data_IF_482422350891
#
_entry.id   IF_482422350891
#
_cell.length_a   1.000
_cell.length_b   1.000
_cell.length_c   1.000
_cell.angle_alpha   90.00
_cell.angle_beta   90.00
_cell.angle_gamma   90.00
#
_symmetry.space_group_name_H-M   'P 1'
#
loop_
_entity.id
_entity.type
_entity.pdbx_description
1 polymer ?
#
# COMPACT_ATOMS: atom_id res chain seq x y z
N UNK A 1 -27.86 12.22 5.04
CA UNK A 1 -27.24 11.95 4.01
C UNK A 1 -26.46 10.27 4.45
N UNK A 2 -26.42 9.58 3.60
CA UNK A 2 -25.23 8.33 4.08
C UNK A 2 -24.08 8.37 4.11
N UNK A 3 -23.29 7.66 5.19
CA UNK A 3 -21.81 7.82 5.17
C UNK A 3 -21.50 6.93 3.93
N UNK A 4 -20.09 7.70 3.62
CA UNK A 4 -19.52 6.98 2.34
C UNK A 4 -18.45 5.47 3.39
N UNK A 5 -18.56 4.35 2.27
CA UNK A 5 -18.30 3.09 2.63
C UNK A 5 -16.76 2.81 2.33
N UNK A 6 -16.05 2.36 3.78
CA UNK A 6 -14.23 2.08 3.30
C UNK A 6 -14.53 0.60 2.64
N UNK A 7 -13.82 0.64 0.74
CA UNK A 7 -13.47 -0.26 0.35
C UNK A 7 -12.08 -1.37 1.13
N UNK A 8 -12.83 -2.44 1.85
CA UNK A 8 -12.39 -3.23 2.60
C UNK A 8 -10.84 -3.50 1.80
N UNK A 9 -11.47 -4.24 0.48
CA UNK A 9 -9.75 -4.97 -0.12
C UNK A 9 -8.96 -3.60 -0.22
N UNK A 10 -9.02 -2.79 0.06
CA UNK A 10 -8.10 -1.71 -0.31
C UNK A 10 -7.50 -1.06 1.21
N UNK A 11 -8.28 -1.04 1.94
CA UNK A 11 -7.80 -1.06 3.57
C UNK A 11 -6.83 -2.06 4.14
N UNK A 12 -7.10 -3.19 3.48
CA UNK A 12 -6.26 -4.40 3.87
C UNK A 12 -4.84 -4.73 3.21
N UNK A 13 -4.50 -3.54 2.38
CA UNK A 13 -3.62 -4.08 1.62
C UNK A 13 -2.57 -2.61 1.85
N UNK A 14 -3.03 -1.42 2.38
CA UNK A 14 -2.41 -0.10 2.82
C UNK A 14 -1.85 0.02 4.33
N UNK A 15 -1.36 0.49 4.59
CA UNK A 15 -0.92 1.14 6.28
C UNK A 15 -0.69 2.70 6.11
N UNK A 16 -1.26 3.57 7.00
CA UNK A 16 -0.78 4.85 7.02
C UNK A 16 -0.15 5.15 8.09
N UNK A 17 0.34 6.05 7.81
CA UNK A 17 1.78 6.31 8.77
C UNK A 17 1.51 7.28 9.41
N UNK A 18 1.66 7.54 11.23
CA UNK A 18 1.22 8.76 12.20
C UNK A 18 2.86 10.45 11.96
N UNK A 19 2.87 10.30 10.94
CA UNK A 19 4.12 11.60 10.94
C UNK A 19 3.80 12.58 10.79
N UNK A 20 4.07 13.86 10.51
CA UNK A 20 3.49 14.83 10.59
C UNK A 20 3.02 15.24 8.72
N UNK A 21 3.30 14.03 7.81
CA UNK A 21 3.02 14.27 6.76
C UNK A 21 2.57 12.60 6.41
N UNK A 22 0.99 12.03 6.29
CA UNK A 22 0.77 10.72 6.18
C UNK A 22 0.93 10.02 5.22
N UNK A 23 2.03 9.53 5.43
CA UNK A 23 2.45 8.44 4.04
C UNK A 23 1.54 7.03 4.35
N UNK A 24 0.85 6.90 2.66
CA UNK A 24 0.44 5.40 2.43
C UNK A 24 1.57 4.63 1.96
N UNK A 25 1.55 3.35 2.83
CA UNK A 25 2.53 2.44 2.67
C UNK A 25 1.92 1.32 2.26
N UNK A 26 2.71 0.75 1.40
CA UNK A 26 2.01 -0.62 0.67
C UNK A 26 3.26 -1.78 1.09
N UNK A 27 2.48 -3.06 0.92
CA UNK A 27 4.29 -4.18 0.36
C UNK A 27 4.34 -4.32 -1.24
N UNK A 28 5.59 -4.68 -1.50
CA UNK A 28 5.96 -4.56 -2.54
C UNK A 28 5.25 -5.96 -3.59
N UNK A 29 4.99 -6.00 -4.39
CA UNK A 29 4.49 -7.75 -4.95
C UNK A 29 5.57 -8.77 -4.54
N UNK A 30 4.83 -9.46 -3.95
CA UNK A 30 5.58 -11.16 -3.52
C UNK A 30 5.85 -11.71 -5.23
N UNK A 31 6.83 -12.03 -5.41
CA UNK A 31 7.56 -12.78 -6.37
C UNK A 31 7.42 -14.60 -5.36
N UNK A 32 6.64 -15.06 -6.30
CA UNK A 32 6.08 -15.85 -5.66
C UNK A 32 7.08 -17.10 -5.88
N UNK A 33 6.50 -18.64 -5.42
CA UNK A 33 7.48 -19.81 -4.96
C UNK A 33 8.46 -19.61 -6.31
N UNK A 34 7.57 -19.25 -7.45
CA UNK A 34 8.98 -19.45 -8.62
C UNK A 34 9.40 -17.99 -9.30
N UNK A 35 9.91 -17.60 -7.52
CA UNK A 35 10.69 -16.39 -8.33
C UNK A 35 12.18 -16.37 -8.92
N UNK A 36 12.85 -16.91 -9.88
CA UNK A 36 14.24 -16.39 -10.63
C UNK A 36 14.69 -15.22 -9.91
N UNK A 37 14.43 -14.79 -9.14
CA UNK A 37 15.36 -13.93 -8.47
C UNK A 37 16.61 -13.95 -7.46
N UNK A 38 17.28 -12.82 -7.25
CA UNK A 38 18.64 -13.04 -6.51
C UNK A 38 18.09 -12.92 -5.16
N UNK A 39 18.96 -13.15 -4.38
CA UNK A 39 18.78 -13.27 -3.03
C UNK A 39 18.31 -12.04 -2.32
N UNK A 40 19.26 -11.04 -2.98
CA UNK A 40 19.17 -9.60 -2.40
C UNK A 40 18.12 -9.26 -3.10
N UNK A 41 17.30 -9.16 -4.05
CA UNK A 41 16.44 -8.63 -4.43
C UNK A 41 14.92 -9.38 -3.65
N UNK A 42 14.98 -10.47 -3.27
CA UNK A 42 14.09 -11.20 -2.55
C UNK A 42 13.74 -10.14 -1.23
N UNK A 43 14.81 -9.90 -1.00
CA UNK A 43 15.22 -9.23 0.53
C UNK A 43 14.70 -8.08 0.74
N UNK A 44 15.09 -7.22 -0.53
CA UNK A 44 14.49 -5.88 -0.55
C UNK A 44 12.88 -5.76 -0.91
N UNK A 45 12.44 -6.83 -1.55
CA UNK A 45 10.90 -7.35 -2.04
C UNK A 45 9.78 -7.24 -0.53
N UNK A 46 10.63 -7.90 0.35
CA UNK A 46 9.84 -8.33 1.71
C UNK A 46 10.12 -6.71 2.56
N UNK A 47 10.33 -5.57 2.07
CA UNK A 47 10.17 -4.01 2.68
C UNK A 47 9.03 -3.38 2.48
N UNK A 48 7.96 -2.77 2.64
CA UNK A 48 7.03 -1.87 2.72
C UNK A 48 7.43 -0.43 2.04
N UNK A 49 6.74 -0.14 1.42
CA UNK A 49 7.23 1.23 0.06
C UNK A 49 6.31 1.89 0.20
N UNK A 50 6.54 3.38 0.40
CA UNK A 50 5.64 4.56 -0.15
C UNK A 50 4.91 4.46 -1.62
N UNK A 51 3.66 4.55 -1.10
CA UNK A 51 3.04 4.67 -2.73
C UNK A 51 3.51 5.39 -3.49
N UNK A 52 3.54 5.44 -4.83
CA UNK A 52 3.36 6.80 -6.15
C UNK A 52 2.53 7.90 -5.47
N UNK A 53 2.38 9.15 -5.67
CA UNK A 53 2.15 10.24 -5.97
C UNK A 53 1.05 10.17 -6.23
N UNK A 54 1.10 9.51 -8.00
CA UNK A 54 0.21 9.44 -8.67
C UNK A 54 -1.06 8.35 -7.93
N UNK A 55 -0.86 7.49 -7.30
CA UNK A 55 -1.99 6.36 -6.76
C UNK A 55 -2.37 7.21 -5.85
N UNK A 56 -1.95 7.91 -4.68
CA UNK A 56 -2.12 8.07 -3.37
C UNK A 56 -3.76 9.00 -3.90
N UNK A 57 -4.37 9.41 -4.69
CA UNK A 57 -5.45 10.25 -5.12
C UNK A 57 -6.65 9.80 -5.16
N UNK A 58 -6.05 8.13 -5.89
CA UNK A 58 -7.09 6.85 -6.05
C UNK A 58 -7.85 6.13 -4.82
N UNK A 59 -6.16 6.14 -3.74
CA UNK A 59 -6.68 5.58 -2.40
C UNK A 59 -7.84 6.10 -1.48
N UNK A 60 -7.43 7.84 -1.75
CA UNK A 60 -8.09 8.60 -0.21
C UNK A 60 -9.61 8.92 -1.14
N UNK A 61 -10.12 8.08 -1.94
CA UNK A 61 -11.34 8.10 -3.06
C UNK A 61 -12.13 6.70 -3.06
N UNK A 62 -11.37 5.78 -2.24
CA UNK A 62 -11.80 4.68 -1.91
C UNK A 62 -11.69 4.10 -0.30
N UNK A 63 -11.16 5.21 0.56
CA UNK A 63 -10.97 4.92 2.13
C UNK A 63 -11.28 6.18 2.53
N UNK A 64 -12.32 6.57 3.03
CA UNK A 64 -12.57 8.06 4.01
C UNK A 64 -11.44 8.06 5.24
N UNK A 65 -10.86 8.84 4.99
CA UNK A 65 -9.88 9.29 6.42
C UNK A 65 -8.42 8.74 6.60
N UNK A 66 -8.08 8.64 5.15
CA UNK A 66 -6.56 8.44 4.46
C UNK A 66 -6.06 9.62 3.84
#
# INVERSE_FOLDING_TARGET
MPKMKTHKGAAKRIKVTGGAVPKILRRKRVIGKNAKARTATLRQNRKMVTLDASNVRVFKKLIPGV
#
